data_IF_391017610717
#
_entry.id   IF_391017610717
#
_cell.length_a   1.000
_cell.length_b   1.000
_cell.length_c   1.000
_cell.angle_alpha   90.00
_cell.angle_beta   90.00
_cell.angle_gamma   90.00
#
_symmetry.space_group_name_H-M   'P 1'
#
loop_
_entity.id
_entity.type
_entity.pdbx_description
1 polymer ?
#
# COMPACT_ATOMS: atom_id res chain seq x y z
N UNK A 1 5.78 4.65 24.78
CA UNK A 1 6.03 3.58 24.32
C UNK A 1 4.64 3.38 23.17
N UNK A 2 5.52 3.31 21.69
CA UNK A 2 4.58 3.23 20.75
C UNK A 2 4.90 2.09 20.10
N UNK A 3 3.62 1.46 20.39
CA UNK A 3 3.43 0.03 20.12
C UNK A 3 2.31 0.21 18.35
N UNK A 4 2.91 -0.46 17.75
CA UNK A 4 2.96 -1.08 16.29
C UNK A 4 2.43 -0.16 14.77
N UNK A 5 3.33 0.58 14.67
CA UNK A 5 3.40 0.70 13.12
C UNK A 5 4.49 0.16 12.77
N UNK A 6 4.22 -0.98 11.72
CA UNK A 6 4.79 -1.96 11.15
C UNK A 6 5.34 -0.86 9.84
N UNK A 7 7.25 -0.09 9.99
CA UNK A 7 7.73 0.30 8.58
C UNK A 7 6.94 -0.31 7.40
N UNK A 8 6.51 0.11 6.25
CA UNK A 8 6.36 -0.35 5.17
C UNK A 8 7.40 -0.61 4.25
N UNK A 9 8.72 0.43 4.95
CA UNK A 9 10.48 0.47 4.55
C UNK A 9 10.82 -1.06 4.39
N UNK A 10 10.43 -1.50 5.59
CA UNK A 10 11.17 -2.90 6.24
C UNK A 10 10.82 -4.77 5.43
N UNK A 11 9.44 -4.26 4.80
CA UNK A 11 8.92 -5.16 3.82
C UNK A 11 9.63 -5.47 2.41
N UNK A 12 9.62 -6.88 2.58
CA UNK A 12 10.59 -7.67 2.05
C UNK A 12 9.97 -8.02 1.07
N UNK A 13 9.73 -6.92 -0.56
CA UNK A 13 9.10 -7.24 -1.62
C UNK A 13 9.46 -8.46 -2.61
N UNK A 14 10.81 -8.45 -2.67
CA UNK A 14 11.23 -10.05 -3.29
C UNK A 14 10.89 -11.45 -2.84
N UNK A 15 10.03 -11.31 -2.10
CA UNK A 15 9.53 -12.80 -1.38
C UNK A 15 8.16 -13.15 -1.84
N UNK A 16 8.22 -14.35 -1.81
CA UNK A 16 6.63 -14.50 -2.04
C UNK A 16 5.53 -13.68 -1.61
N UNK A 17 4.28 -13.77 -1.64
CA UNK A 17 3.31 -12.97 -0.94
C UNK A 17 3.06 -13.98 0.52
N UNK A 18 3.26 -13.41 1.63
CA UNK A 18 2.85 -14.09 2.47
C UNK A 18 1.06 -14.62 2.79
N UNK A 19 1.44 -16.27 3.19
CA UNK A 19 0.28 -17.21 3.56
C UNK A 19 -0.41 -16.17 4.52
N UNK A 20 -0.30 -15.56 5.61
CA UNK A 20 -0.94 -15.20 6.83
C UNK A 20 -1.47 -13.75 6.64
N UNK A 21 -2.56 -13.37 6.38
CA UNK A 21 -3.41 -12.33 5.83
C UNK A 21 -3.38 -10.96 6.06
N UNK A 22 -2.88 -10.67 7.74
CA UNK A 22 -2.27 -9.34 8.48
C UNK A 22 -0.71 -9.28 7.34
N UNK A 23 -0.04 -10.13 7.25
CA UNK A 23 1.45 -9.83 7.05
C UNK A 23 1.34 -9.74 5.15
N UNK A 24 0.16 -10.39 4.88
CA UNK A 24 -0.17 -10.21 3.43
C UNK A 24 -0.71 -8.59 3.01
N UNK A 25 -1.56 -7.93 4.07
CA UNK A 25 -2.04 -6.73 3.97
C UNK A 25 -0.74 -5.88 3.90
N UNK A 26 0.31 -5.61 4.65
CA UNK A 26 1.47 -4.85 5.12
C UNK A 26 2.61 -5.24 3.46
N UNK A 27 1.93 -6.33 2.95
CA UNK A 27 2.60 -6.72 1.63
C UNK A 27 2.20 -5.89 0.66
N UNK A 28 1.21 -5.87 0.25
CA UNK A 28 0.57 -5.27 -1.05
C UNK A 28 0.52 -3.72 -0.40
N UNK A 29 0.57 -3.27 0.61
CA UNK A 29 0.69 -2.28 0.78
C UNK A 29 2.13 -1.25 0.59
N UNK A 30 3.09 -1.98 0.65
CA UNK A 30 4.43 -1.51 0.84
C UNK A 30 4.64 -1.61 -0.94
N UNK A 31 4.24 -2.63 -1.67
CA UNK A 31 4.15 -2.83 -3.05
C UNK A 31 3.85 -1.39 -4.05
N UNK A 32 2.36 -1.42 -2.91
CA UNK A 32 1.72 -0.07 -4.15
C UNK A 32 2.39 0.92 -3.81
N UNK A 33 3.16 1.52 -2.97
CA UNK A 33 3.92 2.54 -2.20
C UNK A 33 5.34 2.81 -3.42
N UNK A 34 6.23 1.15 -3.49
CA UNK A 34 6.87 1.52 -4.39
C UNK A 34 6.57 2.02 -5.93
N UNK A 35 5.37 0.73 -6.09
CA UNK A 35 4.76 1.65 -8.02
C UNK A 35 4.17 2.99 -8.24
N UNK A 36 3.67 3.70 -6.54
CA UNK A 36 3.49 5.52 -6.90
C UNK A 36 4.84 5.81 -6.96
N UNK A 37 6.08 5.47 -6.35
CA UNK A 37 7.06 6.17 -6.14
C UNK A 37 8.03 6.19 -8.00
N UNK A 38 7.73 4.78 -7.99
CA UNK A 38 8.38 4.51 -9.40
C UNK A 38 7.66 5.77 -10.62
N UNK A 39 6.06 5.77 -10.62
CA UNK A 39 5.11 6.37 -10.98
C UNK A 39 5.53 7.83 -10.93
N UNK A 40 5.44 8.53 -10.15
CA UNK A 40 6.00 10.11 -9.83
C UNK A 40 7.01 10.09 -10.27
N UNK A 41 8.23 9.53 -10.21
CA UNK A 41 9.74 9.78 -10.56
C UNK A 41 9.62 9.48 -12.58
N UNK A 42 9.03 8.67 -13.10
CA UNK A 42 8.38 8.14 -14.58
C UNK A 42 7.96 9.53 -15.04
N UNK A 43 6.97 9.85 -14.14
CA UNK A 43 6.11 11.55 -14.59
C UNK A 43 6.63 12.74 -14.09
N UNK A 44 7.37 12.43 -13.64
CA UNK A 44 8.13 14.09 -12.80
C UNK A 44 6.89 14.86 -11.81
N UNK A 45 6.17 14.17 -10.78
CA UNK A 45 4.93 14.96 -10.35
C UNK A 45 4.78 13.62 -9.09
N UNK A 46 4.05 14.80 -8.14
CA UNK A 46 3.33 13.80 -7.41
C UNK A 46 1.96 13.36 -7.97
N UNK A 47 1.61 12.26 -7.25
CA UNK A 47 0.67 11.30 -7.86
C UNK A 47 -0.72 11.57 -6.81
N UNK A 48 -1.77 11.76 -7.15
CA UNK A 48 -2.96 12.07 -6.39
C UNK A 48 -3.96 10.51 -6.54
N UNK A 49 -4.60 10.54 -5.71
CA UNK A 49 -5.96 9.52 -5.66
C UNK A 49 -6.79 9.96 -5.70
N UNK A 50 -7.92 9.44 -6.70
CA UNK A 50 -9.42 9.84 -6.25
C UNK A 50 -10.01 8.65 -5.96
N UNK A 51 -11.09 8.40 -4.92
CA UNK A 51 -11.61 6.94 -4.59
C UNK A 51 -12.85 7.41 -4.42
N UNK A 52 -13.79 6.57 -5.57
CA UNK A 52 -15.61 7.10 -5.18
C UNK A 52 -16.13 5.85 -5.00
N UNK A 53 -16.47 5.79 -3.55
CA UNK A 53 -16.86 4.73 -2.72
C UNK A 53 -18.53 4.94 -3.10
N UNK A 54 -19.36 3.70 -3.43
CA UNK A 54 -20.77 3.60 -4.19
C UNK A 54 -21.67 3.92 -2.56
N UNK A 55 -21.28 4.51 -1.98
CA UNK A 55 -22.07 4.63 -0.61
C UNK A 55 -22.78 3.55 -0.10
N UNK A 56 -23.20 3.61 0.98
CA UNK A 56 -24.21 2.68 1.55
C UNK A 56 -25.36 2.94 1.16
N UNK A 57 -26.07 1.55 0.20
CA UNK A 57 -27.77 1.48 0.16
C UNK A 57 -28.03 1.56 1.19
N UNK A 58 -28.88 2.99 1.63
CA UNK A 58 -30.21 2.62 2.74
C UNK A 58 -31.01 2.54 2.10
N UNK A 59 -30.83 0.77 1.96
CA UNK A 59 -32.15 -0.23 1.95
C UNK A 59 -33.24 0.23 3.40
#
# INVERSE_FOLDING_TARGET
>A
MSSLLMNLEDVNLDSKEPINEPQRQYYFMAKCREWVKRKEEELNRQLTFSVVTFGCPTV
#
